data_IF_593169942290
#
_entry.id   IF_593169942290
#
_cell.length_a   1.000
_cell.length_b   1.000
_cell.length_c   1.000
_cell.angle_alpha   90.00
_cell.angle_beta   90.00
_cell.angle_gamma   90.00
#
_symmetry.space_group_name_H-M   'P 1'
#
loop_
_entity.id
_entity.type
_entity.pdbx_description
1 polymer ?
#
# COMPACT_ATOMS: atom_id res chain seq x y z
N UNK A 1 -39.54 -12.29 28.06
CA UNK A 1 -39.38 -11.25 27.23
C UNK A 1 -38.63 -12.35 25.79
N UNK A 2 -39.64 -12.70 25.43
CA UNK A 2 -39.22 -13.36 23.99
C UNK A 2 -39.10 -12.63 22.54
N UNK A 3 -37.60 -12.47 22.70
CA UNK A 3 -36.89 -11.51 21.53
C UNK A 3 -37.25 -11.67 20.32
N UNK A 4 -38.10 -11.46 19.60
CA UNK A 4 -38.51 -12.06 18.20
C UNK A 4 -37.56 -12.21 17.07
N UNK A 5 -37.78 -13.40 16.42
CA UNK A 5 -36.99 -14.02 15.35
C UNK A 5 -36.31 -12.58 14.29
N UNK A 6 -37.10 -11.83 14.02
CA UNK A 6 -36.47 -10.61 13.55
C UNK A 6 -35.30 -9.63 14.00
N UNK A 7 -35.79 -9.47 15.48
CA UNK A 7 -34.94 -9.06 16.09
C UNK A 7 -33.44 -9.85 16.15
N UNK A 8 -33.43 -10.65 16.21
CA UNK A 8 -32.27 -11.92 16.14
C UNK A 8 -31.60 -11.77 14.78
N UNK A 9 -32.27 -11.96 13.47
CA UNK A 9 -31.79 -11.47 12.45
C UNK A 9 -31.13 -10.12 12.18
N UNK A 10 -31.74 -9.10 12.78
CA UNK A 10 -31.28 -7.69 12.72
C UNK A 10 -30.03 -7.76 13.44
N UNK A 11 -30.24 -8.64 14.59
CA UNK A 11 -28.64 -8.30 15.36
C UNK A 11 -27.56 -9.38 14.66
N UNK A 12 -28.01 -10.18 14.19
CA UNK A 12 -26.85 -10.86 13.00
C UNK A 12 -26.42 -10.28 12.35
N UNK A 13 -26.86 -9.47 11.48
CA UNK A 13 -26.56 -8.67 10.46
C UNK A 13 -25.80 -7.71 10.75
N UNK A 14 -26.31 -6.50 11.77
CA UNK A 14 -25.44 -5.91 12.49
C UNK A 14 -24.01 -6.28 12.92
N UNK A 15 -23.88 -7.63 13.77
CA UNK A 15 -22.84 -7.94 14.05
C UNK A 15 -21.97 -8.38 13.38
N UNK A 16 -22.48 -9.01 11.70
CA UNK A 16 -21.24 -9.34 10.87
C UNK A 16 -21.22 -7.77 10.29
N UNK A 17 -21.74 -7.01 10.38
CA UNK A 17 -21.05 -5.78 9.47
C UNK A 17 -19.93 -5.02 10.13
N UNK A 18 -20.48 -4.88 11.67
CA UNK A 18 -19.50 -4.29 12.67
C UNK A 18 -18.16 -5.53 12.66
N UNK A 19 -18.08 -6.53 12.29
CA UNK A 19 -16.74 -7.54 12.11
C UNK A 19 -15.65 -7.13 11.17
N UNK A 20 -16.76 -6.66 9.88
CA UNK A 20 -15.50 -6.57 8.86
C UNK A 20 -15.09 -4.79 8.91
N UNK A 21 -15.94 -4.27 10.12
CA UNK A 21 -15.69 -2.61 10.28
C UNK A 21 -14.32 -2.76 11.13
N UNK A 22 -13.47 -3.77 11.53
CA UNK A 22 -12.37 -4.12 12.52
C UNK A 22 -11.30 -4.96 11.62
N UNK A 23 -11.41 -5.15 10.66
CA UNK A 23 -10.44 -5.29 9.02
C UNK A 23 -9.04 -4.55 9.93
N UNK A 24 -7.50 -4.62 10.08
CA UNK A 24 -6.37 -4.28 10.35
C UNK A 24 -6.40 -3.53 8.69
N UNK A 25 -6.04 -2.35 8.93
CA UNK A 25 -5.94 -1.27 7.50
C UNK A 25 -4.40 -1.98 7.59
N UNK A 26 -4.13 -2.56 5.89
CA UNK A 26 -3.00 -2.90 5.82
C UNK A 26 -2.04 -1.93 5.68
N UNK A 27 -1.08 -1.64 6.49
CA UNK A 27 0.09 -0.71 7.20
C UNK A 27 1.13 -1.08 5.50
N UNK A 28 1.24 0.62 5.27
CA UNK A 28 1.99 0.84 4.09
C UNK A 28 3.22 1.50 4.67
N UNK A 29 4.32 1.03 4.98
CA UNK A 29 5.47 1.83 5.01
C UNK A 29 6.15 2.42 3.59
N UNK A 30 5.86 3.45 3.75
CA UNK A 30 6.89 4.36 2.84
C UNK A 30 8.75 4.54 3.61
N UNK A 31 9.24 4.33 2.39
CA UNK A 31 10.63 4.04 2.19
C UNK A 31 11.32 4.97 1.13
N UNK A 32 12.40 5.62 1.73
CA UNK A 32 12.79 6.65 0.98
C UNK A 32 14.08 6.03 0.22
N UNK A 33 14.21 6.49 -0.96
CA UNK A 33 15.81 5.99 -1.75
C UNK A 33 15.86 7.26 -2.14
N UNK A 34 17.63 7.77 -2.26
CA UNK A 34 18.36 8.71 -2.86
C UNK A 34 18.60 8.36 -3.97
N UNK A 35 18.73 9.13 -4.91
CA UNK A 35 19.24 9.24 -6.43
C UNK A 35 19.87 10.33 -6.44
N UNK A 36 21.27 10.02 -6.78
CA UNK A 36 22.52 11.00 -7.68
C UNK A 36 22.35 10.98 -9.01
N UNK A 37 22.65 11.54 -9.58
CA UNK A 37 23.18 11.91 -10.75
C UNK A 37 23.29 13.24 -11.72
N UNK A 38 24.39 13.72 -12.50
CA UNK A 38 23.78 14.79 -13.32
C UNK A 38 22.72 15.02 -14.24
N UNK A 39 21.80 16.14 -13.59
CA UNK A 39 20.63 16.21 -14.69
C UNK A 39 20.81 17.06 -15.20
N UNK A 40 21.73 17.93 -15.14
CA UNK A 40 21.91 19.24 -15.80
C UNK A 40 23.88 19.09 -16.52
N UNK A 41 24.15 19.96 -17.58
CA UNK A 41 24.95 20.07 -18.21
C UNK A 41 25.42 19.07 -19.51
N UNK A 42 26.63 19.07 -19.75
CA UNK A 42 26.99 18.18 -21.36
C UNK A 42 26.78 16.58 -20.65
N UNK A 43 26.71 16.04 -19.46
CA UNK A 43 25.95 14.49 -19.11
C UNK A 43 24.88 14.59 -18.14
N UNK A 44 23.69 15.17 -18.53
CA UNK A 44 22.70 15.53 -18.13
C UNK A 44 21.61 14.41 -18.70
N UNK A 45 22.06 13.68 -19.96
CA UNK A 45 21.42 12.47 -20.14
C UNK A 45 21.62 11.17 -20.11
N UNK A 46 22.86 10.75 -19.38
CA UNK A 46 22.77 9.68 -18.33
C UNK A 46 22.40 9.91 -17.32
N UNK A 47 22.13 10.67 -16.53
CA UNK A 47 20.93 11.15 -15.65
C UNK A 47 19.90 11.15 -15.51
N UNK A 48 19.38 11.69 -16.74
CA UNK A 48 18.02 11.55 -17.01
C UNK A 48 17.56 9.92 -17.50
N UNK A 49 19.04 8.85 -18.45
CA UNK A 49 18.46 7.46 -18.82
C UNK A 49 18.42 7.05 -17.07
N UNK A 50 19.25 7.00 -16.42
CA UNK A 50 18.77 6.62 -15.04
C UNK A 50 18.23 6.92 -14.30
N UNK A 51 17.82 8.17 -14.06
CA UNK A 51 16.12 8.35 -13.29
C UNK A 51 14.99 7.78 -14.55
N UNK A 52 14.63 7.76 -15.00
CA UNK A 52 13.71 6.49 -16.17
C UNK A 52 13.72 5.12 -15.59
N UNK A 53 15.21 4.48 -15.60
CA UNK A 53 15.46 3.48 -15.56
C UNK A 53 15.54 2.77 -13.86
N UNK A 54 15.80 3.59 -12.99
CA UNK A 54 15.38 4.12 -11.56
C UNK A 54 13.77 3.82 -11.11
N UNK A 55 12.55 4.63 -11.69
CA UNK A 55 11.89 4.79 -12.06
C UNK A 55 10.67 3.37 -12.60
N UNK A 56 11.28 2.56 -13.96
CA UNK A 56 10.45 1.59 -13.96
C UNK A 56 11.18 0.21 -13.13
N UNK A 57 12.04 0.71 -12.43
CA UNK A 57 12.55 -0.73 -11.21
C UNK A 57 11.27 -0.34 -9.73
N UNK A 58 11.09 1.02 -9.51
CA UNK A 58 10.50 0.70 -8.49
C UNK A 58 9.01 0.83 -8.55
N UNK A 59 8.30 1.12 -9.81
CA UNK A 59 7.15 0.25 -10.36
C UNK A 59 6.77 -0.80 -10.26
N UNK A 60 8.14 -1.73 -10.69
CA UNK A 60 8.24 -3.15 -10.93
C UNK A 60 8.23 -3.55 -9.35
N UNK A 61 8.69 -2.76 -8.44
CA UNK A 61 9.96 -3.40 -7.21
C UNK A 61 8.18 -3.08 -6.35
N UNK A 62 6.88 -2.09 -6.42
CA UNK A 62 5.75 -1.70 -5.90
C UNK A 62 4.82 -2.57 -5.82
N UNK A 63 4.86 -3.21 -7.28
CA UNK A 63 4.27 -4.07 -7.23
C UNK A 63 4.02 -5.56 -7.68
N UNK A 64 5.22 -5.70 -7.13
CA UNK A 64 5.74 -7.11 -6.12
C UNK A 64 5.45 -6.90 -4.43
N UNK A 65 4.84 -5.98 -3.69
CA UNK A 65 4.14 -5.74 -2.40
C UNK A 65 5.15 -6.41 -1.59
N UNK A 66 6.28 -5.91 -1.87
CA UNK A 66 7.39 -6.52 -0.90
C UNK A 66 6.68 -5.98 0.46
N UNK A 67 7.18 -6.81 1.77
CA UNK A 67 7.26 -6.94 3.20
C UNK A 67 8.45 -6.52 3.83
N UNK A 68 8.44 -5.68 4.43
CA UNK A 68 9.49 -4.96 5.11
C UNK A 68 8.85 -4.91 6.71
N UNK A 69 9.37 -5.44 7.48
CA UNK A 69 8.97 -5.83 8.91
C UNK A 69 7.34 -5.86 9.09
N UNK A 70 7.19 -6.52 8.41
CA UNK A 70 5.68 -7.31 8.06
C UNK A 70 4.42 -6.10 7.46
N UNK A 71 5.55 -4.73 7.08
CA UNK A 71 4.58 -3.91 6.49
C UNK A 71 4.83 -3.96 4.92
N UNK A 72 3.78 -2.82 3.95
CA UNK A 72 4.30 -3.23 2.59
C UNK A 72 4.76 -2.15 2.25
N UNK A 73 6.07 -2.42 1.58
CA UNK A 73 7.01 -1.25 1.42
C UNK A 73 6.64 -1.19 0.07
N UNK A 74 6.79 0.83 0.09
CA UNK A 74 6.61 1.79 -0.73
C UNK A 74 7.40 2.88 -1.14
#
# INVERSE_FOLDING_TARGET
MHLGKGFKLLAATAATLAAFASAPAAAEQVVKLGFAAPLTGPQSHYGEDMRNGLTLALEEANAQKIELNGEVAR
#
